data_IF_832967628589
#
_entry.id   IF_832967628589
#
_cell.length_a   1.000
_cell.length_b   1.000
_cell.length_c   1.000
_cell.angle_alpha   90.00
_cell.angle_beta   90.00
_cell.angle_gamma   90.00
#
_symmetry.space_group_name_H-M   'P 1'
#
loop_
_entity.id
_entity.type
_entity.pdbx_description
1 polymer ?
#
# COMPACT_ATOMS: atom_id res chain seq x y z
N UNK A 1 9.39 -0.03 -7.08
CA UNK A 1 8.89 -1.31 -7.27
C UNK A 1 8.96 -2.41 -6.81
N UNK A 2 7.60 -3.02 -6.05
CA UNK A 2 7.82 -4.50 -5.39
C UNK A 2 6.14 -5.56 -5.94
N UNK A 3 5.97 -5.27 -7.65
CA UNK A 3 5.28 -5.93 -7.93
C UNK A 3 5.80 -6.86 -8.57
N UNK A 4 4.75 -8.16 -8.77
CA UNK A 4 5.09 -9.68 -8.99
C UNK A 4 6.58 -10.09 -8.10
N UNK A 5 5.88 -10.08 -7.03
CA UNK A 5 6.44 -10.89 -6.14
C UNK A 5 5.80 -11.93 -4.67
N UNK A 6 6.26 -12.29 -3.87
CA UNK A 6 5.06 -13.19 -2.87
C UNK A 6 4.87 -12.73 -1.93
N UNK A 7 5.03 -11.33 -1.61
CA UNK A 7 4.16 -10.52 -0.67
C UNK A 7 3.09 -11.08 -0.38
N UNK A 8 2.70 -11.13 1.27
CA UNK A 8 1.19 -11.72 1.43
C UNK A 8 1.40 -10.89 3.03
N UNK A 9 2.19 -10.09 3.50
CA UNK A 9 1.66 -8.93 4.27
C UNK A 9 3.02 -8.36 4.27
N UNK A 10 2.37 -7.01 4.85
CA UNK A 10 3.04 -5.83 5.19
C UNK A 10 3.39 -5.45 6.65
N UNK A 11 4.22 -5.36 7.07
CA UNK A 11 4.03 -4.88 8.90
C UNK A 11 4.08 -3.48 8.35
N UNK A 12 3.51 -3.14 9.86
CA UNK A 12 2.97 -1.67 10.03
C UNK A 12 4.61 -0.47 9.87
N UNK A 13 4.54 0.43 9.16
CA UNK A 13 5.43 1.50 9.04
C UNK A 13 6.79 0.42 8.46
N UNK A 14 6.97 -0.22 7.40
CA UNK A 14 7.39 -0.63 6.45
C UNK A 14 7.79 0.49 5.35
N UNK A 15 7.20 1.12 5.45
CA UNK A 15 7.12 2.92 4.22
C UNK A 15 7.64 3.78 5.03
N UNK A 16 7.88 3.88 6.47
CA UNK A 16 8.50 4.58 7.37
C UNK A 16 9.14 5.40 6.82
N UNK A 17 9.19 7.33 6.60
CA UNK A 17 10.47 7.77 6.18
C UNK A 17 10.30 8.19 4.35
N UNK A 18 9.62 7.12 4.09
CA UNK A 18 9.15 7.58 2.37
C UNK A 18 8.24 8.67 1.56
N UNK A 19 8.77 10.00 2.53
CA UNK A 19 7.90 11.00 2.27
C UNK A 19 7.56 11.44 0.76
N UNK A 20 8.37 11.51 -0.08
CA UNK A 20 8.60 11.66 -1.15
C UNK A 20 8.02 10.58 -2.28
N UNK A 21 7.83 9.63 -2.30
CA UNK A 21 7.34 8.21 -3.17
C UNK A 21 5.84 8.86 -3.36
N UNK A 22 5.88 9.05 -4.90
CA UNK A 22 4.77 9.37 -5.47
C UNK A 22 3.95 8.25 -6.12
N UNK A 23 4.41 6.87 -6.50
CA UNK A 23 4.04 5.74 -7.23
C UNK A 23 4.22 4.65 -6.21
N UNK A 24 3.57 3.31 -5.92
CA UNK A 24 3.63 2.12 -5.04
C UNK A 24 2.95 1.10 -5.87
N UNK A 25 4.09 0.31 -6.35
CA UNK A 25 3.71 -0.82 -7.65
C UNK A 25 3.91 -1.93 -6.33
N UNK A 26 2.59 -2.67 -5.84
CA UNK A 26 2.89 -3.60 -5.28
C UNK A 26 1.38 -4.81 -6.03
N UNK A 27 0.97 -4.44 -7.31
CA UNK A 27 0.10 -5.16 -7.84
C UNK A 27 1.41 -7.17 -7.94
N UNK A 28 0.53 -8.09 -8.39
CA UNK A 28 0.62 -8.99 -8.68
C UNK A 28 1.81 -9.87 -7.84
N UNK A 29 0.77 -9.43 -6.16
CA UNK A 29 1.48 -10.53 -4.89
C UNK A 29 0.22 -10.81 -4.77
N UNK A 30 0.39 -11.68 -3.29
CA UNK A 30 -0.66 -12.88 -2.49
C UNK A 30 -0.74 -11.81 -1.49
N UNK A 31 -1.03 -10.17 -1.66
CA UNK A 31 -1.81 -9.33 -0.58
C UNK A 31 -2.63 -9.93 -0.15
N UNK A 32 -3.36 -10.09 1.74
CA UNK A 32 -4.68 -10.93 1.94
C UNK A 32 -5.29 -9.87 2.49
N UNK A 33 -4.55 -9.01 3.35
CA UNK A 33 -5.39 -8.51 4.30
C UNK A 33 -4.81 -6.55 4.28
N UNK A 34 -5.21 -5.78 4.11
CA UNK A 34 -4.72 -4.41 3.63
C UNK A 34 -5.12 -3.76 5.24
N UNK A 35 -4.18 -3.83 6.49
CA UNK A 35 -4.48 -2.97 7.93
C UNK A 35 -4.63 -1.73 7.88
N UNK A 36 -5.11 -1.04 8.85
CA UNK A 36 -4.93 0.10 9.06
C UNK A 36 -3.55 0.98 9.41
N UNK A 37 -2.90 1.65 8.80
CA UNK A 37 -1.48 2.21 9.07
C UNK A 37 -0.56 1.76 8.19
N UNK A 38 -0.33 -0.02 7.46
CA UNK A 38 0.72 -0.49 7.02
C UNK A 38 1.07 0.93 5.94
N UNK A 39 0.17 1.80 4.99
CA UNK A 39 0.48 3.06 4.47
C UNK A 39 1.34 4.30 4.72
N UNK A 40 1.70 3.83 6.31
CA UNK A 40 2.27 5.35 7.45
C UNK A 40 3.63 5.50 6.85
N UNK A 41 3.77 6.82 6.68
CA UNK A 41 5.18 7.30 5.75
C UNK A 41 5.03 7.68 4.36
N UNK A 42 4.04 7.66 3.74
CA UNK A 42 3.72 7.68 2.53
C UNK A 42 2.71 9.30 2.10
N UNK A 43 3.11 10.50 2.70
CA UNK A 43 2.40 11.43 2.63
C UNK A 43 2.17 12.16 1.29
N UNK A 44 2.71 11.93 0.29
CA UNK A 44 3.29 12.41 -0.79
C UNK A 44 2.70 10.96 -2.37
N UNK A 45 2.10 10.13 -1.65
CA UNK A 45 1.95 9.04 -2.80
C UNK A 45 0.72 9.44 -3.40
N UNK A 46 0.42 9.58 -4.87
CA UNK A 46 -0.17 9.71 -5.42
C UNK A 46 -0.91 8.56 -6.00
N UNK A 47 -0.26 7.57 -6.55
CA UNK A 47 -1.15 6.27 -7.33
C UNK A 47 -0.33 5.16 -6.46
N UNK A 48 -1.39 4.48 -6.30
CA UNK A 48 -0.77 3.10 -5.69
C UNK A 48 -1.66 1.75 -6.56
N UNK A 49 -0.89 1.05 -6.76
CA UNK A 49 -1.76 -0.09 -7.95
C UNK A 49 -1.28 -1.49 -6.72
N UNK A 50 -2.74 -2.06 -6.25
CA UNK A 50 -2.69 -3.60 -5.69
C UNK A 50 -3.61 -4.55 -6.44
N UNK A 51 -3.79 -4.23 -7.77
CA UNK A 51 -4.37 -5.18 -8.83
C UNK A 51 -3.94 -6.62 -8.59
N UNK A 52 -4.77 -7.66 -8.76
CA UNK A 52 -4.04 -8.96 -9.05
C UNK A 52 -3.21 -9.38 -7.62
N UNK A 53 -3.77 -8.83 -6.50
CA UNK A 53 -3.59 -9.62 -5.32
C UNK A 53 -4.83 -10.30 -5.03
N UNK A 54 -4.77 -10.86 -3.44
CA UNK A 54 -5.73 -11.63 -2.88
C UNK A 54 -6.40 -10.86 -1.76
N UNK A 55 -6.66 -10.14 -2.09
CA UNK A 55 -7.34 -8.96 -1.13
C UNK A 55 -8.52 -9.27 -1.14
N UNK A 56 -8.95 -10.05 0.57
CA UNK A 56 -10.14 -10.73 0.91
C UNK A 56 -10.90 -9.39 2.15
N UNK A 57 -9.99 -8.79 2.91
CA UNK A 57 -10.01 -7.87 3.50
C UNK A 57 -9.48 -6.82 3.99
N UNK A 58 -10.27 -5.20 4.06
CA UNK A 58 -9.60 -4.01 4.32
C UNK A 58 -10.09 -3.63 5.48
N UNK A 59 -9.48 -3.02 6.12
CA UNK A 59 -9.61 -2.20 7.58
C UNK A 59 -10.15 -1.21 7.42
N UNK A 60 -10.86 -0.49 8.02
CA UNK A 60 -11.81 0.81 7.69
C UNK A 60 -10.85 1.39 7.97
N UNK A 61 -10.68 2.69 7.07
CA UNK A 61 -9.57 3.89 7.13
C UNK A 61 -8.26 3.26 6.63
N UNK A 62 -7.75 2.36 5.99
CA UNK A 62 -6.67 1.75 5.60
C UNK A 62 -6.06 2.84 5.05
N UNK A 63 -6.50 3.40 3.93
CA UNK A 63 -6.06 4.73 3.23
C UNK A 63 -6.11 5.87 3.57
N UNK A 64 -6.48 6.13 4.96
CA UNK A 64 -6.52 7.73 5.47
C UNK A 64 -5.12 8.15 5.43
N UNK A 65 -3.65 7.63 5.57
CA UNK A 65 -2.35 8.17 5.78
C UNK A 65 -2.00 8.67 4.32
N UNK A 66 -3.12 8.16 3.22
CA UNK A 66 -2.52 8.74 2.14
C UNK A 66 -3.44 10.49 1.80
N UNK A 67 -2.81 11.22 1.97
CA UNK A 67 -3.20 12.30 1.56
C UNK A 67 -3.65 12.92 0.05
N UNK A 68 -2.70 12.45 -0.18
CA UNK A 68 -1.94 13.35 -2.02
C UNK A 68 -2.91 11.66 -2.75
N UNK A 69 -3.24 10.88 -2.24
CA UNK A 69 -4.12 10.02 -3.21
C UNK A 69 -4.67 10.15 -4.08
N UNK A 70 -4.82 10.16 -5.51
CA UNK A 70 -5.37 10.00 -6.60
C UNK A 70 -5.69 9.29 -7.69
N UNK A 71 -5.21 7.73 -7.18
CA UNK A 71 -4.95 6.46 -8.46
C UNK A 71 -5.10 5.17 -7.16
N UNK A 72 -5.58 4.41 -7.03
CA UNK A 72 -5.85 3.30 -6.56
C UNK A 72 -6.18 2.53 -7.29
#
# INVERSE_FOLDING_TARGET
YLYQNDIFHIERGSFLGLSSLKELYLQQNNIYHIERGIFQGLPSLEELYLQQNNISHIENRSFRDLPSLKKL
#
